data_IF_613157055008
#
_entry.id   IF_613157055008
#
_cell.length_a   1.000
_cell.length_b   1.000
_cell.length_c   1.000
_cell.angle_alpha   90.00
_cell.angle_beta   90.00
_cell.angle_gamma   90.00
#
_symmetry.space_group_name_H-M   'P 1'
#
loop_
_entity.id
_entity.type
_entity.pdbx_description
1 polymer ?
#
# COMPACT_ATOMS: atom_id res chain seq x y z
N UNK A 1 15.79 4.66 21.58
CA UNK A 1 14.28 4.20 20.01
C UNK A 1 13.87 2.50 20.57
N UNK A 2 12.70 2.27 21.23
CA UNK A 2 12.61 1.12 20.84
C UNK A 2 12.03 0.34 19.40
N UNK A 3 11.73 -1.36 19.18
CA UNK A 3 11.30 -1.57 18.11
C UNK A 3 9.79 -0.65 17.69
N UNK A 4 8.87 -0.60 18.47
CA UNK A 4 7.83 0.32 17.66
C UNK A 4 8.04 1.51 18.02
N UNK A 5 9.12 2.49 18.06
CA UNK A 5 9.51 3.76 17.43
C UNK A 5 10.12 3.51 15.91
N UNK A 6 10.98 2.89 16.02
CA UNK A 6 11.36 2.80 14.92
C UNK A 6 10.02 2.38 13.52
N UNK A 7 9.35 1.78 13.47
CA UNK A 7 8.56 1.33 12.87
C UNK A 7 7.37 2.23 12.97
N UNK A 8 7.09 3.25 13.77
CA UNK A 8 6.26 4.47 13.64
C UNK A 8 6.97 5.44 13.42
N UNK A 9 8.34 5.84 13.36
CA UNK A 9 8.95 6.92 12.38
C UNK A 9 9.01 6.39 10.72
N UNK A 10 9.09 4.95 10.00
CA UNK A 10 9.10 4.58 9.01
C UNK A 10 7.63 4.67 8.25
N UNK A 11 6.37 4.72 8.84
CA UNK A 11 5.14 4.74 9.14
C UNK A 11 5.40 6.50 8.20
N UNK A 12 5.93 6.74 9.43
CA UNK A 12 5.42 8.68 9.09
C UNK A 12 6.53 9.27 7.77
N UNK A 13 7.56 8.47 7.80
CA UNK A 13 8.23 8.53 6.51
C UNK A 13 7.50 8.32 5.29
N UNK A 14 7.27 7.15 5.35
CA UNK A 14 6.31 6.72 4.51
C UNK A 14 5.16 8.08 3.96
N UNK A 15 4.42 8.41 4.96
CA UNK A 15 3.49 9.16 5.13
C UNK A 15 3.78 10.62 4.79
N UNK A 16 5.13 11.23 4.89
CA UNK A 16 5.60 12.68 5.36
C UNK A 16 5.40 13.11 5.55
N UNK A 17 5.10 13.00 7.25
CA UNK A 17 5.06 13.41 8.27
C UNK A 17 6.09 13.60 9.26
N UNK A 18 5.58 14.29 10.57
CA UNK A 18 6.85 14.46 11.18
C UNK A 18 6.88 13.39 12.35
N UNK A 19 7.44 12.96 12.55
CA UNK A 19 8.20 11.82 13.73
C UNK A 19 7.13 12.10 15.38
N UNK A 20 6.79 13.41 15.45
CA UNK A 20 6.51 14.01 16.72
C UNK A 20 4.53 13.20 16.53
N UNK A 21 4.39 12.22 17.41
CA UNK A 21 3.14 12.09 17.56
C UNK A 21 2.56 12.40 18.99
N UNK A 22 0.77 12.72 17.80
CA UNK A 22 0.50 13.61 18.56
C UNK A 22 -0.44 12.73 20.16
N UNK A 23 0.08 11.63 20.16
CA UNK A 23 -1.04 10.46 21.24
C UNK A 23 -0.19 9.15 20.79
N UNK A 24 -0.02 8.04 21.59
CA UNK A 24 0.51 6.48 21.96
C UNK A 24 -0.35 5.72 20.93
N UNK A 25 0.49 5.10 19.78
CA UNK A 25 -0.38 4.03 19.75
C UNK A 25 -0.64 3.09 20.46
N UNK A 26 -1.53 2.29 20.83
CA UNK A 26 -1.86 0.98 22.03
C UNK A 26 -2.49 -0.05 20.86
N UNK A 27 -2.18 -1.42 21.24
CA UNK A 27 -2.63 -2.66 21.21
C UNK A 27 -3.18 -3.05 22.26
N UNK A 28 -4.71 -3.20 22.27
CA UNK A 28 -5.61 -4.07 22.78
C UNK A 28 -6.15 -5.82 22.71
N UNK A 29 -5.64 -6.27 23.48
CA UNK A 29 -5.73 -8.14 23.35
C UNK A 29 -7.43 -8.55 23.87
N UNK A 30 -8.12 -8.37 23.35
CA UNK A 30 -9.52 -8.61 23.71
C UNK A 30 -9.99 -10.32 22.92
N UNK A 31 -10.89 -10.45 24.27
CA UNK A 31 -11.37 -11.91 23.86
C UNK A 31 -12.79 -12.14 23.18
N UNK A 32 -13.54 -11.22 23.03
CA UNK A 32 -14.63 -10.30 22.48
C UNK A 32 -14.06 -9.37 21.19
N UNK A 33 -13.24 -9.47 20.80
CA UNK A 33 -12.88 -8.59 19.46
C UNK A 33 -14.44 -8.25 18.71
N UNK A 34 -14.55 -7.51 18.32
CA UNK A 34 -15.90 -6.55 17.44
C UNK A 34 -16.07 -7.66 16.05
N UNK A 35 -14.52 -7.18 15.38
CA UNK A 35 -14.78 -8.00 13.80
C UNK A 35 -13.24 -8.57 13.58
N UNK A 36 -13.03 -9.08 12.88
CA UNK A 36 -12.14 -10.07 12.35
C UNK A 36 -11.16 -10.45 13.44
N UNK A 37 -9.77 -10.96 13.06
CA UNK A 37 -8.97 -11.64 14.18
C UNK A 37 -8.41 -10.65 14.50
N UNK A 38 -7.85 -9.32 14.32
CA UNK A 38 -7.30 -7.87 14.32
C UNK A 38 -8.50 -7.18 13.88
N UNK A 39 -8.50 -5.78 14.15
CA UNK A 39 -8.85 -4.27 13.61
C UNK A 39 -7.95 -3.30 13.88
N UNK A 40 -7.88 -2.59 12.61
CA UNK A 40 -7.45 -0.99 13.25
C UNK A 40 -8.58 -0.36 13.71
N UNK A 41 -7.96 1.03 14.38
CA UNK A 41 -8.36 1.82 15.03
C UNK A 41 -7.41 2.63 16.59
N UNK A 42 -8.31 3.01 17.03
CA UNK A 42 -7.88 3.41 18.16
C UNK A 42 -8.37 3.43 19.74
N UNK A 43 -8.18 2.22 20.26
CA UNK A 43 -7.10 1.20 19.84
C UNK A 43 -7.26 0.38 18.88
N UNK A 44 -6.08 -0.30 18.11
CA UNK A 44 -5.82 -1.40 17.94
C UNK A 44 -5.94 -2.46 18.48
N UNK A 45 -6.47 -3.65 18.05
CA UNK A 45 -7.45 -4.17 18.96
C UNK A 45 -6.98 -5.60 18.26
N UNK A 46 -7.22 -6.95 18.98
CA UNK A 46 -6.60 -8.38 18.59
C UNK A 46 -6.93 -9.37 19.33
N UNK A 47 -7.15 -10.52 18.79
CA UNK A 47 -7.43 -11.56 19.97
C UNK A 47 -6.27 -11.50 20.93
N UNK A 48 -6.57 -12.23 21.98
CA UNK A 48 -5.13 -12.29 22.77
C UNK A 48 -4.39 -13.79 22.61
N UNK A 49 -4.52 -14.57 21.83
CA UNK A 49 -3.84 -15.32 21.24
C UNK A 49 -2.87 -14.43 19.95
N UNK A 50 -2.82 -13.54 19.60
CA UNK A 50 -2.35 -12.63 18.74
C UNK A 50 -1.23 -11.85 20.05
N UNK A 51 -1.39 -12.13 21.09
CA UNK A 51 -0.70 -11.13 22.12
C UNK A 51 1.02 -11.06 22.04
N UNK A 52 1.35 -12.01 21.55
CA UNK A 52 3.34 -12.11 21.32
C UNK A 52 3.30 -11.56 20.01
N UNK A 53 2.86 -11.15 18.72
CA UNK A 53 2.63 -11.00 17.69
C UNK A 53 2.25 -9.40 17.79
N UNK A 54 1.73 -8.75 19.00
CA UNK A 54 1.84 -7.05 19.59
C UNK A 54 3.11 -6.63 20.57
N UNK A 55 3.51 -7.32 21.06
CA UNK A 55 4.81 -7.74 21.69
C UNK A 55 6.02 -8.08 20.85
N UNK A 56 5.77 -8.07 19.38
CA UNK A 56 6.87 -8.18 18.29
C UNK A 56 8.09 -9.08 19.01
N UNK A 57 7.78 -10.29 19.34
CA UNK A 57 8.17 -11.44 20.02
C UNK A 57 9.11 -12.49 19.41
N UNK A 58 8.84 -12.31 18.03
CA UNK A 58 9.51 -12.93 16.67
C UNK A 58 8.71 -12.11 15.62
N UNK A 59 9.13 -11.80 14.71
CA UNK A 59 8.72 -10.76 13.95
C UNK A 59 8.77 -11.42 12.34
N UNK A 60 9.32 -12.43 12.79
CA UNK A 60 9.85 -13.49 11.16
C UNK A 60 8.30 -14.40 10.98
N UNK A 61 8.67 -14.63 9.67
CA UNK A 61 7.62 -15.72 9.67
C UNK A 61 6.09 -15.64 9.33
N UNK A 62 5.99 -14.21 9.17
CA UNK A 62 4.74 -13.05 9.06
C UNK A 62 4.33 -12.69 10.70
N UNK A 63 5.00 -13.25 11.66
CA UNK A 63 4.47 -12.98 12.45
C UNK A 63 3.86 -11.53 12.61
N UNK A 64 5.22 -10.65 12.63
CA UNK A 64 5.00 -9.10 12.63
C UNK A 64 3.58 -8.61 11.67
N UNK A 65 2.77 -9.44 10.29
CA UNK A 65 2.81 -8.46 9.74
C UNK A 65 0.90 -8.30 9.65
N UNK A 66 0.42 -8.81 10.86
CA UNK A 66 -1.05 -8.46 10.94
C UNK A 66 -1.18 -7.93 11.95
N UNK A 67 0.02 -6.78 12.94
CA UNK A 67 -0.08 -5.46 13.56
C UNK A 67 0.20 -4.44 12.53
N UNK A 68 1.19 -5.03 11.89
CA UNK A 68 1.86 -3.79 10.88
C UNK A 68 0.65 -3.57 9.68
N UNK A 69 -0.50 -4.59 9.63
CA UNK A 69 -1.52 -4.07 8.72
C UNK A 69 -2.64 -3.31 9.42
N UNK A 70 -2.92 -3.46 10.48
CA UNK A 70 -3.81 -3.10 10.92
C UNK A 70 -3.37 -1.29 11.40
N UNK A 71 -2.30 -0.95 11.55
CA UNK A 71 -1.52 -0.23 12.12
C UNK A 71 -1.33 1.01 10.64
N UNK A 72 -1.27 0.14 9.47
CA UNK A 72 -1.40 0.83 7.78
C UNK A 72 -2.83 1.04 7.74
N UNK A 73 -3.58 0.26 8.15
CA UNK A 73 -5.16 0.85 7.89
C UNK A 73 -5.52 2.18 9.09
N UNK A 74 -4.82 2.53 10.14
CA UNK A 74 -4.70 3.61 10.84
C UNK A 74 -4.08 5.12 9.70
N UNK A 75 -3.36 4.34 8.97
CA UNK A 75 -2.06 5.73 8.11
C UNK A 75 -3.30 5.58 6.80
N UNK A 76 -4.16 5.03 6.88
CA UNK A 76 -4.94 5.09 5.23
C UNK A 76 -5.90 6.36 4.92
N UNK A 77 -6.05 6.95 4.09
CA UNK A 77 -7.21 7.86 3.60
C UNK A 77 -8.24 8.10 2.48
N UNK A 78 -8.81 8.45 2.56
CA UNK A 78 -10.16 8.23 1.30
C UNK A 78 -9.67 8.72 0.55
N UNK A 79 -8.21 9.63 0.45
CA UNK A 79 -8.39 11.12 -0.68
C UNK A 79 -7.45 10.38 -2.08
N UNK A 80 -6.80 9.27 -1.57
CA UNK A 80 -5.94 8.41 -2.07
C UNK A 80 -6.39 6.84 -2.51
N UNK A 81 -8.03 6.89 -1.99
CA UNK A 81 -8.25 5.67 -1.74
C UNK A 81 -8.93 5.14 -2.93
N UNK A 82 -8.12 3.96 -3.85
CA UNK A 82 -8.54 3.54 -5.12
C UNK A 82 -9.53 2.30 -4.96
N UNK A 83 -10.53 2.14 -6.06
CA UNK A 83 -11.62 1.26 -5.49
C UNK A 83 -11.47 -0.19 -5.32
N UNK A 84 -11.42 -0.53 -4.35
CA UNK A 84 -11.58 -1.95 -4.17
C UNK A 84 -9.98 -2.29 -3.08
N UNK A 85 -9.58 -1.07 -2.63
CA UNK A 85 -7.96 -1.44 -1.78
C UNK A 85 -7.96 -0.73 -1.01
N UNK A 86 -9.03 -1.09 0.01
CA UNK A 86 -9.17 -0.81 1.66
C UNK A 86 -7.64 -1.87 2.02
N UNK A 87 -8.07 -3.11 2.18
CA UNK A 87 -7.13 -4.44 2.37
C UNK A 87 -5.79 -4.40 1.90
N UNK A 88 -5.82 -3.31 0.87
CA UNK A 88 -4.38 -3.47 -0.38
C UNK A 88 -3.40 -2.29 0.36
N UNK A 89 -3.92 -0.74 0.02
CA UNK A 89 -3.01 0.05 0.62
C UNK A 89 -2.32 -0.13 1.56
N UNK A 90 -3.13 -0.68 2.62
CA UNK A 90 -2.28 -0.75 4.16
C UNK A 90 -1.20 -1.44 4.36
N UNK A 91 -1.23 -2.17 3.25
CA UNK A 91 0.15 -3.11 3.50
C UNK A 91 1.51 -2.66 2.62
N UNK A 92 1.70 -1.30 2.36
CA UNK A 92 2.53 -0.30 1.74
C UNK A 92 2.99 -0.11 3.34
N UNK A 93 2.67 0.06 4.40
CA UNK A 93 2.76 0.08 5.77
C UNK A 93 3.32 -1.12 6.32
N UNK A 94 3.10 -2.26 6.13
CA UNK A 94 3.13 -3.51 6.50
C UNK A 94 4.68 -3.65 5.73
N UNK A 95 4.99 -3.54 4.28
CA UNK A 95 6.37 -3.72 3.82
C UNK A 95 7.41 -2.95 4.22
N UNK A 96 6.70 -1.65 4.55
CA UNK A 96 7.61 -0.59 5.46
C UNK A 96 8.94 -0.59 5.75
N UNK A 97 7.64 -1.39 7.01
CA UNK A 97 7.60 -1.56 8.57
C UNK A 97 8.93 -2.99 8.55
N UNK A 98 8.94 -3.96 7.67
CA UNK A 98 9.88 -4.70 7.78
C UNK A 98 10.83 -4.19 7.03
N UNK A 99 10.75 -3.66 5.45
CA UNK A 99 11.99 -2.51 5.03
C UNK A 99 12.57 -2.15 6.31
N UNK A 100 12.14 -1.16 6.94
CA UNK A 100 12.75 -0.87 8.03
C UNK A 100 13.77 -1.50 9.17
N UNK A 101 13.16 -2.64 9.55
CA UNK A 101 13.38 -3.98 10.32
C UNK A 101 14.83 -4.54 9.59
N UNK A 102 15.01 -4.74 8.21
CA UNK A 102 15.94 -5.04 7.32
C UNK A 102 15.44 -6.29 6.79
N UNK A 103 14.19 -6.92 6.83
CA UNK A 103 13.81 -7.94 6.90
C UNK A 103 12.85 -7.81 5.79
N UNK A 104 13.06 -8.89 4.38
CA UNK A 104 12.55 -8.78 3.35
C UNK A 104 11.35 -9.22 3.66
N UNK A 105 10.30 -8.54 2.95
CA UNK A 105 8.89 -8.39 2.96
C UNK A 105 8.14 -9.97 2.44
N UNK A 106 9.21 -10.36 1.93
CA UNK A 106 8.37 -12.13 1.41
C UNK A 106 8.80 -13.00 2.82
N UNK A 107 9.68 -12.58 3.77
CA UNK A 107 9.97 -13.29 4.84
C UNK A 107 8.75 -13.15 5.44
N UNK A 108 8.33 -11.48 5.38
CA UNK A 108 7.19 -10.89 6.37
C UNK A 108 5.55 -11.19 5.30
N UNK A 109 5.79 -11.96 4.36
CA UNK A 109 4.06 -12.63 4.39
C UNK A 109 4.82 -13.40 2.68
N UNK A 110 4.50 -14.71 2.83
CA UNK A 110 4.75 -15.31 1.39
C UNK A 110 4.13 -14.96 0.14
N UNK A 111 2.87 -14.32 0.26
CA UNK A 111 2.43 -13.45 -1.25
C UNK A 111 3.71 -12.80 -1.64
N UNK A 112 4.42 -12.19 -0.96
CA UNK A 112 5.31 -11.36 -1.47
C UNK A 112 6.21 -11.88 -1.97
N UNK A 113 6.33 -13.57 -2.06
CA UNK A 113 7.37 -14.29 -2.57
C UNK A 113 7.81 -14.01 -3.79
N UNK A 114 9.05 -13.96 -4.51
CA UNK A 114 9.48 -13.32 -5.64
C UNK A 114 8.90 -14.99 -7.26
N UNK A 115 8.32 -16.30 -6.57
CA UNK A 115 7.71 -16.83 -7.05
C UNK A 115 6.17 -16.94 -6.71
N UNK A 116 5.71 -16.70 -5.67
CA UNK A 116 4.10 -15.73 -5.94
C UNK A 116 3.69 -14.69 -6.81
N UNK A 117 4.89 -13.43 -6.44
CA UNK A 117 4.19 -12.61 -7.56
C UNK A 117 4.62 -13.03 -8.94
N UNK A 118 5.89 -13.46 -9.05
CA UNK A 118 5.43 -13.85 -10.91
C UNK A 118 4.59 -14.94 -11.15
N UNK A 119 4.09 -15.83 -10.45
CA UNK A 119 3.10 -16.24 -10.85
C UNK A 119 1.64 -15.60 -11.00
N UNK A 120 1.49 -14.77 -9.87
CA UNK A 120 0.45 -13.40 -10.41
C UNK A 120 0.11 -12.78 -11.54
N UNK A 121 1.48 -12.29 -11.41
CA UNK A 121 2.08 -11.43 -12.51
C UNK A 121 1.27 -12.08 -14.11
N UNK A 122 2.06 -13.48 -14.43
CA UNK A 122 1.72 -14.38 -15.30
C UNK A 122 0.10 -14.49 -15.41
N UNK A 123 -0.12 -15.30 -14.52
CA UNK A 123 -1.99 -14.80 -14.66
C UNK A 123 -2.50 -14.15 -14.76
N UNK A 124 -2.29 -12.91 -14.25
CA UNK A 124 -2.91 -11.66 -14.64
C UNK A 124 -2.56 -11.32 -16.32
N UNK A 125 -1.17 -10.98 -16.26
CA UNK A 125 -0.86 -11.41 -18.05
C UNK A 125 -2.01 -12.03 -18.54
N UNK A 126 -1.99 -13.55 -18.81
CA UNK A 126 -2.59 -14.35 -19.38
C UNK A 126 -4.43 -13.86 -19.19
N UNK A 127 -4.68 -13.14 -18.57
CA UNK A 127 -6.36 -13.42 -18.10
C UNK A 127 -6.74 -11.85 -18.40
N UNK A 128 -6.23 -10.69 -18.23
CA UNK A 128 -6.47 -9.30 -18.51
C UNK A 128 -7.83 -8.80 -18.22
N UNK A 129 -8.02 -9.50 -16.61
CA UNK A 129 -9.66 -8.73 -16.16
C UNK A 129 -9.23 -7.58 -15.10
N UNK A 130 -9.44 -6.26 -15.48
CA UNK A 130 -9.89 -5.63 -14.61
C UNK A 130 -11.48 -5.49 -15.01
N UNK A 131 -11.78 -5.29 -13.70
CA UNK A 131 -13.57 -5.01 -13.85
C UNK A 131 -14.54 -6.44 -13.48
N UNK A 132 -13.42 -7.30 -13.47
CA UNK A 132 -13.70 -8.54 -12.54
C UNK A 132 -13.77 -8.37 -11.66
N UNK A 133 -14.22 -8.40 -10.05
CA UNK A 133 -14.18 -8.72 -8.44
C UNK A 133 -13.55 -9.64 -8.68
N UNK A 134 -13.44 -11.06 -9.04
CA UNK A 134 -12.79 -11.84 -8.93
C UNK A 134 -11.32 -11.93 -8.95
N UNK A 135 -10.66 -11.18 -9.74
CA UNK A 135 -9.36 -10.96 -10.10
C UNK A 135 -8.31 -10.23 -9.53
N UNK A 136 -9.04 -8.91 -9.00
CA UNK A 136 -8.90 -7.92 -8.24
C UNK A 136 -8.51 -8.53 -6.86
N UNK A 137 -7.95 -9.22 -6.61
CA UNK A 137 -7.60 -9.47 -4.75
C UNK A 137 -6.91 -8.41 -4.30
N UNK A 138 -5.94 -8.12 -3.12
CA UNK A 138 -5.65 -7.77 -2.34
C UNK A 138 -4.19 -7.57 -2.76
N UNK A 139 -3.56 -8.97 -3.13
CA UNK A 139 -2.48 -9.14 -3.67
C UNK A 139 -2.19 -8.87 -5.07
N UNK A 140 -2.97 -9.13 -5.66
CA UNK A 140 -2.97 -8.29 -7.26
C UNK A 140 -2.82 -6.94 -7.55
N UNK A 141 -3.95 -6.07 -6.51
CA UNK A 141 -3.97 -4.58 -6.50
C UNK A 141 -2.31 -4.58 -5.73
N UNK A 142 -2.33 -4.77 -4.76
CA UNK A 142 -0.39 -4.86 -4.51
C UNK A 142 0.75 -4.65 -4.82
N UNK A 143 0.61 -5.16 -6.64
CA UNK A 143 1.41 -5.96 -7.23
C UNK A 143 1.73 -4.24 -8.20
N UNK A 144 0.23 -3.86 -8.23
CA UNK A 144 0.80 -2.29 -8.60
C UNK A 144 1.32 -1.34 -8.21
N UNK A 145 1.66 -1.03 -6.94
CA UNK A 145 1.66 -0.68 -5.69
C UNK A 145 3.68 -0.67 -5.65
N UNK A 146 3.53 -2.01 -5.15
CA UNK A 146 5.31 -2.90 -5.34
C UNK A 146 5.72 -2.30 -6.75
N UNK A 147 5.36 -2.28 -7.83
CA UNK A 147 5.93 -1.77 -9.30
C UNK A 147 6.37 -0.70 -9.01
N UNK A 148 5.81 0.09 -8.52
CA UNK A 148 6.31 1.64 -8.41
C UNK A 148 7.25 1.75 -7.47
N UNK A 149 6.84 1.16 -6.38
CA UNK A 149 7.66 1.39 -5.19
C UNK A 149 9.32 1.20 -6.02
N UNK A 150 9.51 -0.36 -6.23
CA UNK A 150 10.17 -0.71 -6.69
C UNK A 150 11.49 0.24 -7.95
N UNK A 151 10.41 0.46 -9.00
CA UNK A 151 11.00 1.79 -9.62
C UNK A 151 11.17 3.43 -9.43
N UNK A 152 10.73 3.64 -8.16
CA UNK A 152 10.63 5.01 -7.88
C UNK A 152 10.88 5.20 -6.67
N UNK A 153 11.16 4.02 -5.75
CA UNK A 153 11.51 4.22 -4.14
C UNK A 153 10.48 4.55 -3.43
N UNK A 154 10.69 5.01 -1.96
CA UNK A 154 9.85 4.90 -0.90
C UNK A 154 9.48 6.51 -1.17
N UNK A 155 10.33 7.41 -1.13
CA UNK A 155 10.13 8.92 -1.25
C UNK A 155 9.38 9.12 -2.80
N UNK A 156 9.14 8.21 -3.42
CA UNK A 156 7.90 8.56 -4.36
C UNK A 156 6.39 8.52 -4.12
N UNK A 157 6.09 7.40 -2.88
CA UNK A 157 4.89 7.46 -1.80
C UNK A 157 5.07 8.55 -1.15
N UNK A 158 6.06 8.67 -0.55
CA UNK A 158 6.25 10.03 0.87
C UNK A 158 5.71 11.37 -0.12
N UNK A 159 6.28 11.93 -0.99
CA UNK A 159 5.96 12.82 -1.91
C UNK A 159 4.18 12.86 -2.36
N UNK A 160 3.37 11.85 -2.72
CA UNK A 160 2.26 11.72 -3.60
C UNK A 160 1.41 12.03 -2.02
N UNK A 161 1.39 11.54 -0.63
CA UNK A 161 0.74 11.14 -0.14
C UNK A 161 0.68 12.53 0.99
N UNK A 162 2.41 13.13 0.92
CA UNK A 162 2.12 14.42 1.64
C UNK A 162 0.98 15.68 0.32
N UNK A 163 1.27 15.40 -0.71
CA UNK A 163 0.58 16.00 -1.49
C UNK A 163 -0.89 15.67 -1.03
N UNK A 164 -1.57 14.52 -1.63
CA UNK A 164 -2.76 14.25 -0.91
C UNK A 164 -3.63 14.99 0.37
N UNK A 165 -2.68 14.85 1.32
CA UNK A 165 -3.15 15.63 3.05
C UNK A 165 -3.21 16.89 2.17
N UNK A 166 -2.79 17.93 1.17
CA UNK A 166 -3.14 19.50 0.90
C UNK A 166 -4.39 19.41 0.27
N UNK A 167 -4.96 18.15 -0.45
CA UNK A 167 -6.32 18.30 -1.29
C UNK A 167 -7.64 17.64 -0.31
N UNK A 168 -8.59 17.84 -0.98
CA UNK A 168 -10.00 17.33 -0.71
C UNK A 168 -10.09 16.08 -1.45
N UNK A 169 -10.90 14.72 -1.02
CA UNK A 169 -11.41 13.75 -1.19
C UNK A 169 -12.03 14.18 -2.78
N UNK A 170 -11.78 13.72 -3.75
CA UNK A 170 -12.26 13.65 -5.54
C UNK A 170 -13.57 13.21 -5.34
N UNK A 171 -13.77 12.36 -4.90
CA UNK A 171 -15.29 12.27 -3.82
C UNK A 171 -16.03 11.08 -5.04
N UNK A 172 -15.64 10.56 -6.04
CA UNK A 172 -15.82 9.27 -7.15
C UNK A 172 -14.82 8.57 -7.52
N UNK A 173 -15.37 7.18 -7.55
CA UNK A 173 -14.35 6.30 -7.71
C UNK A 173 -13.30 6.81 -9.30
N UNK A 174 -14.13 6.71 -9.82
CA UNK A 174 -13.22 7.56 -11.44
C UNK A 174 -12.40 8.84 -11.14
N UNK A 175 -12.99 9.87 -10.61
CA UNK A 175 -12.37 10.85 -9.96
C UNK A 175 -10.95 10.50 -9.71
N UNK A 176 -10.86 9.80 -8.32
CA UNK A 176 -9.65 9.07 -7.54
C UNK A 176 -8.94 8.40 -8.53
N UNK A 177 -9.16 7.69 -9.19
CA UNK A 177 -8.26 6.57 -10.26
C UNK A 177 -7.87 7.70 -11.06
N UNK A 178 -8.34 8.62 -11.86
CA UNK A 178 -7.84 9.75 -12.60
C UNK A 178 -6.81 11.07 -11.68
N UNK A 179 -7.10 11.31 -10.60
CA UNK A 179 -6.26 11.78 -9.79
C UNK A 179 -4.90 11.38 -9.04
N UNK A 180 -5.08 9.94 -8.99
CA UNK A 180 -4.15 8.91 -8.89
C UNK A 180 -2.69 8.35 -9.71
N UNK A 181 -3.07 8.89 -11.05
CA UNK A 181 -2.55 7.92 -12.29
C UNK A 181 -2.29 9.52 -12.42
N UNK A 182 -2.80 10.68 -13.07
CA UNK A 182 -2.13 11.98 -12.84
C UNK A 182 -0.86 12.17 -11.70
N UNK A 183 -1.15 12.39 -10.63
CA UNK A 183 -0.71 12.83 -10.12
C UNK A 183 0.91 12.47 -9.57
N UNK A 184 0.58 10.84 -9.60
CA UNK A 184 1.77 9.30 -9.72
C UNK A 184 2.54 9.78 -11.12
N UNK A 185 2.27 10.20 -11.89
CA UNK A 185 3.24 10.33 -13.26
C UNK A 185 3.94 12.03 -13.35
N UNK A 186 3.32 12.40 -12.91
CA UNK A 186 4.08 13.77 -12.23
C UNK A 186 5.06 13.47 -11.22
N UNK A 187 4.57 13.13 -10.20
CA UNK A 187 5.68 12.60 -9.17
C UNK A 187 6.98 11.71 -10.05
N UNK A 188 6.80 10.49 -11.14
CA UNK A 188 7.37 10.17 -10.93
C UNK A 188 8.21 10.73 -12.44
N UNK A 189 8.19 11.81 -12.52
CA UNK A 189 8.45 12.23 -14.00
C UNK A 189 8.16 11.69 -15.23
N UNK A 190 7.50 10.57 -15.15
CA UNK A 190 7.18 9.58 -16.27
C UNK A 190 5.84 9.41 -16.73
N UNK A 191 5.54 9.09 -17.90
CA UNK A 191 4.20 8.83 -18.42
C UNK A 191 3.74 7.39 -17.92
N UNK A 192 3.14 7.49 -17.03
CA UNK A 192 2.47 5.87 -16.71
C UNK A 192 1.76 5.20 -17.21
N UNK A 193 0.72 6.24 -18.15
CA UNK A 193 -0.40 6.25 -18.84
C UNK A 193 -0.47 4.34 -19.23
N UNK A 194 0.61 4.06 -20.10
CA UNK A 194 0.77 2.59 -20.52
C UNK A 194 0.54 1.62 -19.50
N UNK A 195 1.17 1.83 -18.33
CA UNK A 195 1.56 0.98 -17.21
C UNK A 195 -0.02 0.97 -16.41
N UNK A 196 -0.73 1.62 -16.40
CA UNK A 196 -1.86 1.65 -15.73
C UNK A 196 -2.99 1.17 -16.73
N UNK A 197 -2.84 1.28 -18.25
CA UNK A 197 -3.80 0.67 -19.10
C UNK A 197 -3.36 -0.48 -19.12
N UNK A 198 -2.12 -1.52 -18.65
CA UNK A 198 -2.11 -2.67 -18.61
C UNK A 198 -2.69 -3.27 -17.75
N UNK A 199 -2.46 -2.76 -16.40
CA UNK A 199 -3.13 -3.11 -15.29
C UNK A 199 -5.07 -2.55 -15.49
N UNK A 200 -5.38 -2.56 -16.45
CA UNK A 200 -6.79 -1.77 -16.79
C UNK A 200 -7.93 -1.03 -16.50
N UNK A 201 -6.53 -0.15 -15.42
CA UNK A 201 -7.34 0.98 -15.05
C UNK A 201 -8.17 1.81 -15.78
N UNK A 202 -9.75 2.41 -15.61
CA UNK A 202 -10.57 2.92 -16.26
C UNK A 202 -9.84 4.41 -16.31
N UNK A 203 -8.57 4.83 -16.88
CA UNK A 203 -8.06 5.83 -16.83
C UNK A 203 -8.95 6.79 -18.34
N UNK A 204 -10.00 7.71 -18.03
CA UNK A 204 -9.94 9.12 -18.84
C UNK A 204 -8.91 9.39 -20.07
N UNK A 205 -9.05 9.24 -20.79
CA UNK A 205 -8.78 9.66 -22.29
C UNK A 205 -7.80 11.28 -21.79
N UNK A 206 -8.69 12.39 -21.25
CA UNK A 206 -8.12 13.77 -20.96
C UNK A 206 -6.80 13.55 -20.22
N UNK A 207 -6.78 12.19 -18.63
CA UNK A 207 -5.79 12.47 -18.05
C UNK A 207 -4.19 11.67 -18.91
N UNK A 208 -4.67 10.62 -19.60
CA UNK A 208 -3.86 10.14 -20.56
C UNK A 208 -2.67 10.93 -21.77
N UNK A 209 -4.05 12.13 -22.26
CA UNK A 209 -3.61 12.96 -23.07
C UNK A 209 -2.54 14.14 -22.32
N UNK A 210 -3.16 14.65 -20.76
CA UNK A 210 -2.03 15.17 -20.44
C UNK A 210 -1.16 14.69 -19.70
N UNK A 211 -0.73 14.14 -19.40
CA UNK A 211 0.43 13.32 -19.34
C UNK A 211 1.38 12.33 -20.31
N UNK A 212 0.54 12.47 -21.42
CA UNK A 212 1.79 11.99 -22.45
C UNK A 212 3.20 13.08 -23.01
N UNK A 213 2.69 14.36 -22.43
CA UNK A 213 3.58 15.32 -22.41
C UNK A 213 5.46 14.90 -21.66
N UNK A 214 4.80 13.93 -20.52
CA UNK A 214 6.08 13.48 -19.95
C UNK A 214 6.79 12.51 -20.78
N UNK A 215 8.24 11.70 -20.39
CA UNK A 215 9.05 11.20 -21.01
C UNK A 215 8.48 9.82 -20.96
N UNK A 216 8.76 8.82 -21.66
CA UNK A 216 8.32 7.58 -21.73
C UNK A 216 8.98 7.05 -20.54
N UNK A 217 8.46 5.71 -19.89
CA UNK A 217 8.66 5.33 -18.84
C UNK A 217 9.25 3.23 -19.37
N UNK A 218 10.52 3.48 -20.21
CA UNK A 218 11.13 2.81 -21.06
C UNK A 218 10.80 1.35 -19.72
N UNK A 219 11.42 1.32 -18.71
CA UNK A 219 11.21 0.30 -17.85
C UNK A 219 10.05 -0.33 -17.36
N UNK A 220 9.44 -0.15 -17.24
CA UNK A 220 7.52 -0.54 -17.19
C UNK A 220 7.89 -1.93 -16.90
N UNK A 221 7.62 -2.70 -16.38
CA UNK A 221 7.16 -3.95 -15.74
C UNK A 221 6.41 -4.83 -16.56
N UNK A 222 5.12 -3.97 -17.13
CA UNK A 222 4.16 -4.34 -17.78
C UNK A 222 3.92 -4.49 -19.41
N UNK A 223 5.20 -4.16 -19.59
CA UNK A 223 5.31 -3.61 -21.47
C UNK A 223 6.28 -4.54 -21.72
#
# INVERSE_FOLDING_TARGET
MNTWDLLMDAAADLEGTSHARAREERFVADRQISAGWMHSGYPIMGYGSGADSFLLVDVNDGNGWGPFHELGHNHQSRGWFLPGTTETTCNLWSVKMYDSLGISAADGHSALSASNRAARLAWYRANKVMGNSVSWNVWVALETYMQLQEAFGWSFYATIFTQYRGISDPGTDAARINEWVRRSSYVAGKNLGPFYQAWGFPVTQFVIDEIASLPAWTEDPMV
#
